data_IF_585795670290
#
_entry.id   IF_585795670290
#
_cell.length_a   1.000
_cell.length_b   1.000
_cell.length_c   1.000
_cell.angle_alpha   90.00
_cell.angle_beta   90.00
_cell.angle_gamma   90.00
#
_symmetry.space_group_name_H-M   'P 1'
#
loop_
_entity.id
_entity.type
_entity.pdbx_description
1 polymer ?
#
# COMPACT_ATOMS: atom_id res chain seq x y z
N UNK A 1 8.35 35.97 -1.36
CA UNK A 1 6.76 35.56 -1.36
C UNK A 1 5.87 36.44 -1.70
N UNK A 2 5.17 36.48 -2.86
CA UNK A 2 3.86 37.67 -2.80
C UNK A 2 3.15 36.84 -2.00
N UNK A 3 2.13 37.57 -0.68
CA UNK A 3 1.26 36.43 -0.41
C UNK A 3 -0.19 37.37 -0.73
N UNK A 4 -0.99 36.46 -1.59
CA UNK A 4 -2.20 37.28 -1.77
C UNK A 4 -3.29 36.84 -1.32
N UNK A 5 -4.30 37.08 -0.43
CA UNK A 5 -5.46 37.15 0.47
C UNK A 5 -6.57 37.08 -0.77
N UNK A 6 -7.50 36.16 -0.65
CA UNK A 6 -8.49 35.67 -1.63
C UNK A 6 -9.70 35.23 -0.71
N UNK A 7 -10.51 36.09 -0.54
CA UNK A 7 -12.04 35.72 0.48
C UNK A 7 -13.03 35.21 -0.70
N UNK A 8 -14.28 34.08 0.29
CA UNK A 8 -14.91 33.76 -0.56
C UNK A 8 -16.24 33.59 0.23
N UNK A 9 -17.21 33.90 -0.34
CA UNK A 9 -18.70 33.46 0.61
C UNK A 9 -19.17 31.89 0.45
N UNK A 10 -19.49 31.08 2.05
CA UNK A 10 -20.20 30.13 1.73
C UNK A 10 -21.36 29.96 2.09
N UNK A 11 -22.23 29.08 1.45
CA UNK A 11 -23.47 28.77 1.95
C UNK A 11 -23.62 28.07 3.69
N UNK A 12 -24.19 28.28 4.29
CA UNK A 12 -24.55 28.19 5.84
C UNK A 12 -24.67 26.68 6.00
N UNK A 13 -25.36 25.85 4.46
CA UNK A 13 -25.69 24.36 4.36
C UNK A 13 -24.26 23.87 4.42
N UNK A 14 -23.20 24.14 3.35
CA UNK A 14 -22.02 23.82 2.71
C UNK A 14 -21.23 23.68 4.47
N UNK A 15 -21.41 25.00 5.35
CA UNK A 15 -20.62 24.63 6.86
C UNK A 15 -20.97 23.85 7.23
N UNK A 16 -22.12 23.55 7.70
CA UNK A 16 -23.13 22.75 8.56
C UNK A 16 -22.67 21.29 8.50
N UNK A 17 -23.00 21.10 7.29
CA UNK A 17 -22.68 20.00 6.39
C UNK A 17 -21.22 18.76 6.75
N UNK A 18 -20.24 20.23 6.60
CA UNK A 18 -18.67 19.64 6.55
C UNK A 18 -18.65 19.89 8.22
N UNK A 19 -18.96 20.46 8.56
CA UNK A 19 -18.89 20.43 10.31
C UNK A 19 -19.08 19.40 11.01
N UNK A 20 -20.52 18.61 10.43
CA UNK A 20 -21.29 17.72 10.95
C UNK A 20 -20.13 16.03 11.15
N UNK A 21 -19.53 16.08 9.68
CA UNK A 21 -18.78 14.97 9.67
C UNK A 21 -17.32 14.92 10.19
N UNK A 22 -16.70 16.12 10.80
CA UNK A 22 -15.86 16.27 11.63
C UNK A 22 -16.02 16.61 13.01
N UNK A 23 -16.73 15.80 13.67
CA UNK A 23 -17.00 16.60 15.25
C UNK A 23 -16.00 16.96 16.55
N UNK A 24 -15.52 15.79 16.06
CA UNK A 24 -14.02 16.48 16.79
C UNK A 24 -13.07 17.31 17.05
N UNK A 25 -13.42 18.06 15.53
CA UNK A 25 -12.36 19.18 15.01
C UNK A 25 -12.79 20.40 16.56
N UNK A 26 -11.83 20.90 17.04
CA UNK A 26 -12.52 22.28 17.83
C UNK A 26 -12.74 23.26 17.00
N UNK A 27 -12.61 23.79 15.94
CA UNK A 27 -11.81 24.92 14.94
C UNK A 27 -12.60 24.28 13.73
N UNK A 28 -13.82 24.71 13.21
CA UNK A 28 -14.41 24.23 12.14
C UNK A 28 -14.21 25.47 11.08
N UNK A 29 -13.80 26.42 11.38
CA UNK A 29 -13.58 27.71 10.48
C UNK A 29 -12.48 26.94 9.68
N UNK A 30 -11.61 26.53 10.50
CA UNK A 30 -10.14 26.42 9.97
C UNK A 30 -10.17 25.40 9.11
N UNK A 31 -10.92 23.97 9.78
CA UNK A 31 -11.10 22.78 9.09
C UNK A 31 -11.38 23.59 7.04
N UNK A 32 -12.54 24.15 7.16
CA UNK A 32 -13.41 24.62 5.93
C UNK A 32 -12.28 25.34 5.30
N UNK A 33 -11.75 26.15 5.98
CA UNK A 33 -10.32 27.16 5.30
C UNK A 33 -9.28 26.18 4.69
N UNK A 34 -9.37 25.20 5.05
CA UNK A 34 -8.09 24.48 4.89
C UNK A 34 -8.82 23.15 3.73
N UNK A 35 -9.83 22.78 3.74
CA UNK A 35 -10.62 22.29 2.65
C UNK A 35 -10.65 22.44 1.13
N UNK A 36 -11.32 24.33 1.20
CA UNK A 36 -11.07 25.40 0.36
C UNK A 36 -9.55 25.57 0.00
N UNK A 37 -8.60 25.61 0.36
CA UNK A 37 -7.38 25.54 -0.13
C UNK A 37 -6.95 24.58 -0.70
N UNK A 38 -7.29 23.40 -0.18
CA UNK A 38 -6.80 22.17 -0.65
C UNK A 38 -8.16 21.76 -2.19
N UNK A 39 -9.20 22.39 -2.37
CA UNK A 39 -9.95 22.35 -3.64
C UNK A 39 -8.59 23.39 -4.50
N UNK A 40 -8.50 24.76 -4.17
CA UNK A 40 -7.98 25.51 -5.24
C UNK A 40 -6.68 24.93 -5.54
N UNK A 41 -5.77 24.64 -4.55
CA UNK A 41 -4.28 23.57 -4.55
C UNK A 41 -4.82 22.70 -5.85
N UNK A 42 -6.17 21.44 -6.10
CA UNK A 42 -6.71 20.70 -6.82
C UNK A 42 -6.99 21.32 -8.11
N UNK A 43 -7.73 22.16 -8.11
CA UNK A 43 -7.74 23.31 -9.82
C UNK A 43 -6.63 23.35 -10.14
N UNK A 44 -5.75 24.29 -9.57
CA UNK A 44 -4.70 24.83 -9.82
C UNK A 44 -3.22 23.69 -10.65
N UNK A 45 -3.44 22.79 -9.86
CA UNK A 45 -2.62 21.12 -10.14
C UNK A 45 -3.37 20.53 -11.69
N UNK A 46 -4.39 20.80 -12.13
CA UNK A 46 -5.01 20.25 -13.17
C UNK A 46 -5.37 21.62 -14.39
N UNK A 47 -5.31 22.95 -14.27
CA UNK A 47 -5.08 23.54 -14.83
C UNK A 47 -3.80 23.73 -15.52
N UNK A 48 -2.84 23.61 -14.58
CA UNK A 48 -1.55 23.81 -14.91
C UNK A 48 -1.28 22.56 -15.90
N UNK A 49 -2.19 21.31 -15.76
CA UNK A 49 -1.49 20.28 -16.50
C UNK A 49 -0.65 19.41 -15.45
N UNK A 50 -0.53 19.51 -14.14
CA UNK A 50 0.35 18.96 -13.01
C UNK A 50 -0.22 17.67 -12.53
N UNK A 51 -1.35 17.48 -12.34
CA UNK A 51 -1.78 16.28 -12.13
C UNK A 51 -2.83 15.76 -13.44
N UNK A 52 -1.91 14.65 -13.73
CA UNK A 52 -2.08 13.77 -15.03
C UNK A 52 -2.63 12.58 -14.74
N UNK A 53 -3.69 12.47 -14.36
CA UNK A 53 -3.95 10.86 -13.97
C UNK A 53 -4.76 10.01 -15.14
N UNK A 54 -4.37 9.11 -15.19
CA UNK A 54 -4.15 8.61 -16.12
C UNK A 54 -5.95 7.71 -16.56
N UNK A 55 -6.48 7.74 -15.57
CA UNK A 55 -8.25 7.37 -15.18
C UNK A 55 -9.14 8.05 -14.24
N UNK A 56 -10.66 7.55 -14.58
CA UNK A 56 -10.95 8.67 -13.13
C UNK A 56 -10.81 8.21 -11.85
N UNK A 57 -10.73 7.41 -11.50
CA UNK A 57 -10.30 6.30 -10.94
C UNK A 57 -9.24 6.80 -10.21
N UNK A 58 -8.05 7.12 -10.53
CA UNK A 58 -6.68 7.58 -10.56
C UNK A 58 -6.55 8.98 -9.88
N UNK A 59 -7.54 9.83 -11.18
CA UNK A 59 -7.76 10.89 -9.95
C UNK A 59 -8.77 10.82 -8.82
N UNK A 60 -9.61 10.26 -8.59
CA UNK A 60 -10.16 10.33 -7.23
C UNK A 60 -9.27 9.61 -6.00
N UNK A 61 -8.31 9.10 -6.38
CA UNK A 61 -7.39 8.14 -5.49
C UNK A 61 -6.70 9.57 -4.55
N UNK A 62 -5.93 10.14 -5.96
CA UNK A 62 -5.13 11.26 -5.69
C UNK A 62 -6.34 12.45 -4.72
N UNK A 63 -7.34 12.44 -5.17
CA UNK A 63 -8.28 13.77 -4.09
C UNK A 63 -8.41 12.67 -2.77
N UNK A 64 -8.89 11.35 -2.48
CA UNK A 64 -8.95 11.40 -1.42
C UNK A 64 -7.46 10.88 -0.21
N UNK A 65 -6.58 11.11 -1.38
CA UNK A 65 -4.88 10.92 -0.42
C UNK A 65 -4.67 12.05 -0.28
N UNK A 66 -5.24 13.31 -0.55
CA UNK A 66 -5.13 15.47 -0.98
C UNK A 66 -5.90 15.17 0.48
N UNK A 67 -6.94 14.96 0.83
CA UNK A 67 -8.00 14.88 1.53
C UNK A 67 -7.49 14.69 3.47
N UNK A 68 -7.10 12.88 2.88
CA UNK A 68 -6.73 12.64 4.12
C UNK A 68 -4.73 12.14 4.25
N UNK A 69 -4.50 13.43 3.96
CA UNK A 69 -2.65 13.34 4.06
C UNK A 69 -2.87 14.81 4.47
N UNK A 70 -3.76 15.90 4.77
CA UNK A 70 -3.95 16.88 4.63
C UNK A 70 -3.92 17.25 6.48
N UNK A 71 -2.50 17.62 6.93
CA UNK A 71 -2.24 17.30 8.61
C UNK A 71 -3.02 18.57 9.35
N UNK A 72 -4.59 19.39 8.32
CA UNK A 72 -5.38 20.46 9.39
C UNK A 72 -7.00 19.70 9.17
N UNK A 73 -6.81 18.56 8.20
CA UNK A 73 -8.21 17.74 8.64
C UNK A 73 -7.56 16.40 8.86
N UNK A 74 -6.51 15.67 8.77
CA UNK A 74 -6.61 14.57 8.90
C UNK A 74 -4.99 14.33 9.98
N UNK A 75 -5.06 14.33 11.20
CA UNK A 75 -3.87 14.61 12.08
C UNK A 75 -2.80 13.37 12.08
N UNK A 76 -2.38 13.14 10.85
CA UNK A 76 -0.85 12.34 10.41
C UNK A 76 -1.47 10.67 10.81
N UNK A 77 -2.35 10.29 11.59
CA UNK A 77 -2.70 9.16 12.32
C UNK A 77 -2.94 8.32 10.90
N UNK A 78 -2.87 7.02 10.83
CA UNK A 78 -2.73 6.10 9.43
C UNK A 78 -4.48 5.90 9.31
N UNK A 79 -4.42 5.72 7.98
CA UNK A 79 -5.81 6.43 7.37
C UNK A 79 -6.50 4.61 7.45
N UNK A 80 -6.83 3.56 8.88
CA UNK A 80 -7.20 3.03 8.92
C UNK A 80 -8.80 3.00 9.15
N UNK A 81 -9.46 1.83 8.84
CA UNK A 81 -10.85 1.77 8.81
C UNK A 81 -11.29 1.99 10.25
N UNK A 82 -10.77 1.45 11.29
CA UNK A 82 -10.83 2.02 12.49
C UNK A 82 -11.06 3.14 13.16
N UNK A 83 -10.13 4.54 12.43
CA UNK A 83 -10.09 5.40 12.86
C UNK A 83 -11.00 6.23 12.32
N UNK A 84 -11.22 5.86 10.69
CA UNK A 84 -12.44 6.37 9.83
C UNK A 84 -13.96 6.34 10.13
N UNK A 85 -14.04 4.73 10.38
CA UNK A 85 -15.41 4.92 11.38
C UNK A 85 -15.89 5.29 12.63
N UNK A 86 -15.05 5.20 13.25
CA UNK A 86 -15.05 5.60 14.94
C UNK A 86 -14.68 7.47 15.24
N UNK A 87 -13.81 7.55 14.54
CA UNK A 87 -13.57 9.15 14.73
C UNK A 87 -14.09 10.51 13.54
N UNK A 88 -14.20 9.57 12.04
CA UNK A 88 -15.09 10.46 11.04
C UNK A 88 -16.37 10.11 10.84
N UNK A 89 -17.15 9.09 11.94
CA UNK A 89 -18.03 8.59 11.24
C UNK A 89 -18.84 8.36 9.70
N UNK A 90 -17.80 7.72 9.32
CA UNK A 90 -17.79 7.12 8.11
C UNK A 90 -18.46 6.25 7.97
N UNK A 91 -19.69 5.45 6.98
CA UNK A 91 -20.15 4.12 6.88
C UNK A 91 -19.03 3.09 6.53
N UNK A 92 -19.24 1.97 6.98
CA UNK A 92 -18.21 0.67 7.22
C UNK A 92 -17.69 0.82 5.87
N UNK A 93 -18.64 0.87 4.88
CA UNK A 93 -18.26 0.45 3.12
C UNK A 93 -17.42 1.93 2.97
N UNK A 94 -17.67 2.25 3.24
CA UNK A 94 -16.81 3.97 2.34
C UNK A 94 -15.09 3.93 3.42
N UNK A 95 -15.42 3.75 4.84
CA UNK A 95 -14.16 3.98 5.47
C UNK A 95 -13.19 2.59 4.75
N UNK A 96 -13.42 1.39 4.89
CA UNK A 96 -12.87 0.21 3.96
C UNK A 96 -12.22 0.64 2.36
N UNK A 97 -13.19 1.51 1.70
CA UNK A 97 -12.73 1.63 0.55
C UNK A 97 -11.76 2.88 0.64
N UNK A 98 -11.69 3.37 1.44
CA UNK A 98 -10.51 4.95 1.85
C UNK A 98 -9.30 4.09 2.23
N UNK A 99 -9.61 2.96 3.33
CA UNK A 99 -8.79 2.11 3.63
C UNK A 99 -7.78 1.37 2.67
N UNK A 100 -8.70 0.99 1.51
CA UNK A 100 -7.87 0.60 0.65
C UNK A 100 -7.45 1.51 -0.37
N UNK A 101 -7.92 2.29 -0.58
CA UNK A 101 -7.10 3.34 -1.38
C UNK A 101 -5.58 3.75 -0.96
N UNK A 102 -5.35 3.68 0.13
CA UNK A 102 -4.61 4.10 0.90
C UNK A 102 -2.92 3.04 0.85
N UNK A 103 -3.93 1.48 1.04
CA UNK A 103 -3.23 0.01 0.98
C UNK A 103 -2.37 0.07 -0.62
N UNK A 104 -3.52 0.49 -1.50
CA UNK A 104 -2.88 0.84 -3.10
C UNK A 104 -1.94 1.16 -3.52
N UNK A 105 -2.19 2.84 -2.58
CA UNK A 105 -0.62 3.56 -3.14
C UNK A 105 0.61 3.00 -2.70
N UNK A 106 0.51 2.82 -1.25
CA UNK A 106 1.58 1.54 -0.75
C UNK A 106 1.88 0.31 -1.14
N UNK A 107 1.43 -0.10 -2.10
CA UNK A 107 0.80 -1.48 -2.56
C UNK A 107 2.50 -1.71 -3.61
N UNK A 108 2.96 -0.62 -4.24
CA UNK A 108 3.74 -0.94 -5.06
C UNK A 108 5.10 -0.42 -3.88
N UNK A 109 5.61 0.34 -2.97
CA UNK A 109 6.71 0.33 -2.53
C UNK A 109 6.67 -0.87 -1.44
N UNK A 110 5.60 -1.10 -0.72
CA UNK A 110 5.54 -2.40 0.09
C UNK A 110 5.72 -3.90 -0.77
N UNK A 111 5.14 -3.63 -2.25
CA UNK A 111 5.42 -4.76 -3.09
C UNK A 111 7.12 -4.88 -3.48
N UNK A 112 8.00 -3.72 -3.55
CA UNK A 112 9.27 -3.44 -3.92
C UNK A 112 9.80 -4.47 -2.66
N UNK A 113 9.61 -3.54 -1.29
CA UNK A 113 10.23 -4.09 -0.32
C UNK A 113 9.87 -5.56 0.01
N UNK A 114 8.56 -6.07 0.14
CA UNK A 114 8.57 -7.11 0.22
C UNK A 114 9.60 -8.70 -0.98
N UNK A 115 9.05 -7.68 -1.87
CA UNK A 115 10.53 -8.43 -3.10
C UNK A 115 11.72 -8.63 -3.00
N UNK A 116 11.84 -7.77 -2.26
CA UNK A 116 13.83 -7.43 -1.91
C UNK A 116 14.36 -8.16 -0.73
N UNK A 117 13.30 -7.96 0.65
CA UNK A 117 13.28 -9.24 1.55
C UNK A 117 13.34 -10.58 0.95
N UNK A 118 12.14 -11.07 0.21
CA UNK A 118 12.18 -12.12 -0.42
C UNK A 118 13.66 -12.62 -1.54
N UNK A 119 14.02 -11.70 -2.27
CA UNK A 119 15.34 -12.08 -2.49
C UNK A 119 16.43 -12.11 -1.70
N UNK A 120 16.44 -11.14 -0.91
CA UNK A 120 17.81 -11.20 0.14
C UNK A 120 17.72 -12.46 0.97
N UNK A 121 16.86 -12.96 1.32
CA UNK A 121 16.57 -14.03 2.07
C UNK A 121 17.21 -15.51 1.27
N UNK A 122 16.55 -15.57 -0.16
CA UNK A 122 16.27 -16.91 -0.64
C UNK A 122 17.96 -16.56 -1.13
N UNK A 123 18.78 -15.34 -1.93
CA UNK A 123 20.32 -15.19 -1.68
C UNK A 123 21.06 -15.74 -0.93
N UNK A 124 20.82 -15.41 0.65
CA UNK A 124 21.66 -15.40 1.66
C UNK A 124 21.87 -17.60 1.85
N UNK A 125 20.44 -18.01 1.63
CA UNK A 125 20.22 -19.41 1.78
C UNK A 125 21.04 -20.06 0.77
N UNK A 126 20.01 -19.44 0.02
CA UNK A 126 21.45 -20.61 -1.66
C UNK A 126 22.92 -20.85 -1.48
N UNK A 127 23.48 -19.28 -1.39
CA UNK A 127 24.90 -18.69 -0.93
C UNK A 127 25.32 -19.41 0.31
N UNK A 128 24.65 -19.51 1.35
CA UNK A 128 25.40 -20.51 2.51
C UNK A 128 25.09 -21.82 1.91
N UNK A 129 24.64 -22.70 1.45
CA UNK A 129 24.27 -24.00 0.85
C UNK A 129 25.45 -24.27 -0.34
N UNK A 130 25.71 -23.36 -1.23
CA UNK A 130 26.81 -23.73 -2.16
C UNK A 130 28.38 -23.32 -1.42
N UNK A 131 28.69 -23.11 -0.44
CA UNK A 131 29.39 -22.61 0.69
C UNK A 131 30.02 -24.04 1.36
N UNK A 132 28.68 -24.74 2.18
CA UNK A 132 28.72 -26.24 2.65
C UNK A 132 28.56 -26.80 1.83
N UNK A 133 29.30 -27.21 0.83
CA UNK A 133 29.38 -28.27 -0.27
C UNK A 133 29.42 -29.72 0.72
N UNK A 134 29.69 -30.13 1.93
CA UNK A 134 30.01 -31.47 2.99
C UNK A 134 28.24 -32.05 2.84
N UNK A 135 27.06 -31.45 3.33
CA UNK A 135 26.22 -31.86 3.77
C UNK A 135 24.62 -30.91 3.06
N UNK A 136 23.80 -32.05 3.04
CA UNK A 136 22.00 -32.23 2.57
C UNK A 136 21.84 -31.77 1.24
N UNK A 137 21.46 -32.63 0.89
CA UNK A 137 21.14 -32.74 -0.39
C UNK A 137 19.52 -32.74 0.14
N UNK A 138 18.43 -32.90 0.93
CA UNK A 138 17.58 -32.31 1.70
C UNK A 138 17.62 -31.06 2.51
N UNK A 139 18.28 -30.24 2.08
CA UNK A 139 17.98 -28.42 3.04
C UNK A 139 16.79 -28.65 2.02
N UNK A 140 15.91 -27.92 3.15
CA UNK A 140 14.58 -26.99 2.67
C UNK A 140 14.92 -25.91 2.39
N UNK A 141 14.30 -24.89 1.78
CA UNK A 141 15.01 -23.30 1.85
C UNK A 141 13.50 -22.67 2.32
N UNK A 142 13.74 -22.16 3.52
CA UNK A 142 12.44 -21.59 4.12
C UNK A 142 12.47 -20.16 4.43
N UNK A 143 11.26 -19.36 3.71
CA UNK A 143 11.26 -18.26 3.76
C UNK A 143 9.63 -18.07 4.89
N UNK A 144 10.01 -16.80 6.00
CA UNK A 144 8.83 -16.11 6.71
C UNK A 144 8.30 -14.52 5.52
N UNK A 145 7.29 -15.04 5.55
CA UNK A 145 6.55 -13.75 4.84
C UNK A 145 5.48 -13.07 5.30
N UNK A 146 4.96 -11.73 5.51
CA UNK A 146 3.40 -11.66 5.85
C UNK A 146 2.54 -11.73 4.96
N UNK A 147 1.57 -10.91 5.49
CA UNK A 147 0.51 -11.00 4.47
C UNK A 147 0.43 -11.08 2.58
N UNK A 148 1.20 -9.88 2.72
CA UNK A 148 1.83 -8.98 1.32
C UNK A 148 2.22 -10.30 0.71
N UNK A 149 3.70 -10.41 1.21
CA UNK A 149 4.46 -11.36 0.82
C UNK A 149 3.45 -12.90 0.68
N UNK A 150 2.50 -13.51 1.29
CA UNK A 150 1.96 -14.58 0.75
C UNK A 150 1.55 -14.24 -0.80
N UNK A 151 0.75 -13.08 -0.64
CA UNK A 151 0.12 -13.06 -2.04
C UNK A 151 1.64 -12.82 -3.36
N UNK A 152 2.26 -11.97 -3.28
CA UNK A 152 4.18 -12.35 -3.91
C UNK A 152 4.33 -13.63 -4.13
N UNK A 153 4.34 -14.34 -2.76
CA UNK A 153 5.01 -15.71 -3.74
C UNK A 153 4.32 -16.47 -4.39
N UNK A 154 2.68 -16.26 -3.86
CA UNK A 154 1.33 -17.16 -4.83
C UNK A 154 1.61 -16.75 -5.96
N UNK A 155 1.80 -15.12 -6.65
CA UNK A 155 1.24 -14.99 -7.74
C UNK A 155 3.39 -15.18 -8.90
N UNK A 156 3.64 -15.24 -8.18
CA UNK A 156 5.49 -16.00 -8.54
C UNK A 156 5.33 -17.25 -8.90
N UNK A 157 4.93 -18.30 -8.10
CA UNK A 157 3.99 -19.77 -8.18
C UNK A 157 3.04 -19.95 -9.34
N UNK A 158 2.21 -19.10 -9.67
CA UNK A 158 1.31 -19.19 -10.74
C UNK A 158 1.87 -18.99 -11.83
N UNK A 159 2.90 -17.78 -12.05
CA UNK A 159 3.58 -17.40 -13.19
C UNK A 159 4.69 -18.99 -13.45
N UNK A 160 5.38 -19.31 -12.47
CA UNK A 160 6.40 -20.66 -12.84
C UNK A 160 5.41 -21.72 -12.76
N UNK A 161 4.26 -22.05 -12.78
CA UNK A 161 3.16 -23.13 -13.31
C UNK A 161 2.54 -22.75 -14.17
N UNK A 162 2.46 -21.49 -15.27
CA UNK A 162 1.85 -20.71 -16.59
C UNK A 162 2.91 -21.02 -16.97
N UNK A 163 4.35 -21.39 -16.92
CA UNK A 163 5.49 -21.35 -18.23
C UNK A 163 5.86 -23.14 -18.10
N UNK A 164 4.74 -23.74 -17.39
CA UNK A 164 4.90 -25.51 -17.59
C UNK A 164 5.93 -26.06 -16.59
N UNK A 165 6.50 -25.16 -15.30
CA UNK A 165 7.41 -25.50 -14.91
C UNK A 165 6.58 -26.59 -13.22
N UNK A 166 7.07 -27.64 -13.19
CA UNK A 166 6.28 -28.03 -11.81
C UNK A 166 6.61 -27.19 -10.53
N UNK A 167 6.09 -27.21 -9.25
CA UNK A 167 6.39 -26.46 -8.36
C UNK A 167 4.98 -26.75 -7.11
N UNK A 168 6.24 -27.75 -5.93
CA UNK A 168 4.78 -28.19 -5.16
C UNK A 168 5.77 -27.40 -3.34
N UNK A 169 5.85 -26.38 -3.24
CA UNK A 169 6.33 -25.99 -1.71
C UNK A 169 4.97 -26.63 -0.63
N UNK A 170 5.63 -26.82 0.37
CA UNK A 170 5.22 -26.94 1.66
C UNK A 170 4.90 -25.73 2.58
N UNK A 171 3.58 -25.01 2.31
CA UNK A 171 3.01 -24.15 2.62
C UNK A 171 2.68 -24.39 4.53
N UNK A 172 3.17 -23.35 5.52
CA UNK A 172 2.56 -23.26 6.92
C UNK A 172 2.10 -22.07 7.21
N UNK A 173 1.07 -22.62 7.68
CA UNK A 173 0.19 -21.08 8.46
C UNK A 173 0.79 -20.86 9.84
N UNK A 174 1.55 -20.36 10.69
CA UNK A 174 1.75 -19.53 11.65
C UNK A 174 0.95 -18.80 12.40
N UNK A 175 -0.33 -19.50 12.80
CA UNK A 175 -1.40 -19.09 13.73
C UNK A 175 -1.44 -17.98 14.49
N UNK A 176 -0.37 -17.26 15.45
CA UNK A 176 0.20 -16.89 16.10
C UNK A 176 0.26 -15.14 15.86
N UNK A 177 1.02 -15.13 14.37
CA UNK A 177 1.59 -14.07 14.04
C UNK A 177 0.91 -13.43 12.70
N UNK A 178 0.21 -14.01 12.22
CA UNK A 178 -0.13 -13.68 10.47
C UNK A 178 0.53 -13.91 9.84
N UNK A 179 1.86 -14.60 9.85
CA UNK A 179 3.09 -14.83 8.46
C UNK A 179 3.13 -16.05 8.40
N UNK A 180 3.52 -16.00 7.24
CA UNK A 180 3.50 -17.82 6.49
C UNK A 180 4.69 -18.44 6.39
N UNK A 181 4.89 -19.30 6.07
CA UNK A 181 6.42 -20.22 5.90
C UNK A 181 6.17 -21.21 4.65
N UNK A 182 6.97 -20.62 4.03
CA UNK A 182 7.12 -21.57 2.89
C UNK A 182 8.65 -22.52 2.57
N UNK A 183 8.25 -23.62 2.40
CA UNK A 183 9.44 -24.39 1.80
C UNK A 183 10.19 -24.69 0.82
N UNK A 184 11.14 -24.67 0.34
CA UNK A 184 11.04 -25.02 -1.52
C UNK A 184 12.70 -26.40 -1.13
N UNK A 185 12.54 -27.11 -2.58
CA UNK A 185 13.65 -27.41 -2.75
C UNK A 185 14.57 -26.55 -3.49
N UNK A 186 15.71 -26.87 -3.27
CA UNK A 186 17.15 -25.79 -4.53
C UNK A 186 16.20 -25.43 -5.74
N UNK A 187 15.40 -26.42 -6.36
CA UNK A 187 15.66 -25.74 -7.60
C UNK A 187 14.11 -24.73 -7.54
N UNK A 188 12.73 -25.25 -6.80
CA UNK A 188 12.02 -24.45 -6.63
C UNK A 188 12.59 -23.15 -5.82
N UNK A 189 13.77 -22.91 -4.95
CA UNK A 189 13.93 -21.30 -4.21
C UNK A 189 15.10 -20.44 -5.52
N UNK A 190 15.72 -21.31 -6.18
CA UNK A 190 15.71 -20.66 -7.67
C UNK A 190 15.18 -20.11 -8.29
N UNK A 191 14.26 -20.90 -9.09
CA UNK A 191 13.38 -20.62 -9.56
C UNK A 191 12.37 -19.22 -9.28
N UNK A 192 11.89 -19.30 -7.62
CA UNK A 192 11.25 -18.01 -7.47
C UNK A 192 12.03 -16.93 -7.14
N UNK A 193 13.49 -16.94 -6.65
CA UNK A 193 14.25 -16.22 -7.30
C UNK A 193 14.65 -15.20 -8.46
N UNK A 194 14.95 -16.40 -9.54
CA UNK A 194 14.74 -15.78 -10.74
C UNK A 194 13.40 -14.96 -11.02
N UNK A 195 11.93 -15.58 -10.97
CA UNK A 195 10.73 -14.44 -10.74
C UNK A 195 10.88 -13.50 -10.41
N UNK A 196 11.27 -13.69 -9.06
CA UNK A 196 10.99 -12.52 -8.08
C UNK A 196 11.89 -11.12 -8.67
N UNK A 197 13.53 -11.41 -8.81
CA UNK A 197 14.19 -10.37 -9.22
C UNK A 197 13.44 -9.82 -10.80
N UNK A 198 13.02 -10.78 -11.84
CA UNK A 198 12.17 -10.33 -13.41
C UNK A 198 11.00 -9.40 -12.28
N UNK A 199 10.12 -9.63 -11.56
CA UNK A 199 9.73 -8.69 -10.94
C UNK A 199 9.69 -7.33 -10.58
N UNK A 200 10.61 -7.37 -9.82
CA UNK A 200 11.59 -6.32 -8.99
C UNK A 200 11.96 -5.21 -10.11
N UNK A 201 12.65 -5.56 -11.36
CA UNK A 201 12.93 -4.95 -12.32
C UNK A 201 11.53 -4.45 -13.12
N UNK A 202 10.18 -4.59 -13.25
CA UNK A 202 8.90 -3.86 -13.26
C UNK A 202 9.01 -2.75 -12.76
N UNK A 203 8.72 -2.46 -10.94
CA UNK A 203 8.91 -1.79 -10.44
C UNK A 203 10.40 -0.53 -10.00
N UNK A 204 11.20 -0.87 -11.04
CA UNK A 204 12.72 -0.38 -10.74
C UNK A 204 12.59 0.70 -12.54
#
# INVERSE_FOLDING_TARGET
MTTIKVSFELEESIFKSISMRFPDISDKEKLVSALAKLAICEWELWFSARLRPKSISALNQERIQMIYQNPSIYLGKQVTRGVLFNQFNLPYGEAAYLERVFVEKDTPELRNRSLRKLIKDLESQIREWEKDKKHKQDQGFTIEVDKLGRYIVQSIMQKVKEEGREMAPHETALSVHGFFNYTFSKNEAEMILETAKNYLKVYE
#
